data_IF_464011625950
#
_entry.id   IF_464011625950
#
_cell.length_a   1.000
_cell.length_b   1.000
_cell.length_c   1.000
_cell.angle_alpha   90.00
_cell.angle_beta   90.00
_cell.angle_gamma   90.00
#
_symmetry.space_group_name_H-M   'P 1'
#
loop_
_entity.id
_entity.type
_entity.pdbx_description
1 polymer ?
#
# COMPACT_ATOMS: atom_id res chain seq x y z
N UNK A 1 -54.98 26.50 -49.57
CA UNK A 1 -53.60 27.65 -49.35
C UNK A 1 -53.35 27.77 -48.09
N UNK A 2 -51.95 27.43 -47.78
CA UNK A 2 -50.95 27.71 -46.96
C UNK A 2 -51.42 28.37 -45.53
N UNK A 3 -51.47 27.05 -44.40
CA UNK A 3 -51.87 27.58 -43.74
C UNK A 3 -50.32 28.46 -43.05
N UNK A 4 -50.94 29.48 -42.38
CA UNK A 4 -49.43 29.62 -41.35
C UNK A 4 -48.84 29.28 -40.79
N UNK A 5 -47.74 28.31 -40.47
CA UNK A 5 -46.71 28.50 -39.04
C UNK A 5 -46.43 29.98 -38.90
N UNK A 6 -46.51 30.66 -38.18
CA UNK A 6 -46.00 31.79 -37.53
C UNK A 6 -43.89 31.17 -37.50
N UNK A 7 -43.05 31.45 -38.32
CA UNK A 7 -42.29 31.67 -38.01
C UNK A 7 -41.93 32.27 -36.10
N UNK A 8 -41.45 31.95 -35.29
CA UNK A 8 -41.01 32.94 -34.14
C UNK A 8 -39.79 33.87 -34.69
N UNK A 9 -40.62 34.91 -33.38
CA UNK A 9 -39.74 36.33 -33.71
C UNK A 9 -38.23 36.10 -33.45
N UNK A 10 -36.93 36.71 -33.89
CA UNK A 10 -35.67 36.91 -33.89
C UNK A 10 -35.22 36.85 -32.15
N UNK A 11 -36.66 37.74 -31.45
CA UNK A 11 -35.96 37.95 -30.47
C UNK A 11 -36.89 36.83 -29.08
N UNK A 12 -37.58 36.08 -29.39
CA UNK A 12 -38.14 35.31 -29.07
C UNK A 12 -37.16 34.32 -28.90
N UNK A 13 -36.31 33.86 -30.17
CA UNK A 13 -35.30 32.53 -30.03
C UNK A 13 -33.97 33.20 -29.29
N UNK A 14 -33.78 34.39 -29.12
CA UNK A 14 -32.72 35.73 -28.60
C UNK A 14 -33.21 34.70 -26.70
N UNK A 15 -34.45 35.28 -26.60
CA UNK A 15 -34.67 34.81 -25.38
C UNK A 15 -34.68 33.49 -24.50
N UNK A 16 -35.30 32.67 -25.78
CA UNK A 16 -34.91 30.84 -25.67
C UNK A 16 -33.92 30.77 -25.12
N UNK A 17 -32.74 31.34 -26.14
CA UNK A 17 -31.69 31.18 -26.15
C UNK A 17 -30.74 31.10 -24.89
N UNK A 18 -31.10 32.48 -24.11
CA UNK A 18 -30.37 33.80 -22.91
C UNK A 18 -31.08 32.44 -21.89
N UNK A 19 -32.58 32.01 -21.85
CA UNK A 19 -32.97 30.99 -20.61
C UNK A 19 -32.30 29.66 -21.18
N UNK A 20 -31.94 29.20 -21.30
CA UNK A 20 -31.24 27.64 -22.01
C UNK A 20 -29.82 27.93 -21.41
N UNK A 21 -29.44 28.89 -22.03
CA UNK A 21 -27.71 29.32 -21.24
C UNK A 21 -27.74 29.52 -19.68
N UNK A 22 -28.45 29.87 -19.30
CA UNK A 22 -28.74 30.27 -17.88
C UNK A 22 -29.06 29.31 -17.10
N UNK A 23 -30.26 28.20 -17.63
CA UNK A 23 -30.66 26.53 -17.22
C UNK A 23 -28.76 25.95 -17.43
N UNK A 24 -28.70 25.41 -18.32
CA UNK A 24 -27.49 24.98 -18.37
C UNK A 24 -26.36 25.44 -17.53
N UNK A 25 -25.97 26.52 -17.44
CA UNK A 25 -24.85 27.33 -16.20
C UNK A 25 -25.44 26.58 -14.74
N UNK A 26 -26.68 26.98 -14.70
CA UNK A 26 -27.22 26.11 -12.97
C UNK A 26 -27.52 25.11 -12.99
N UNK A 27 -27.24 24.11 -13.86
CA UNK A 27 -26.97 22.63 -13.95
C UNK A 27 -25.24 22.06 -13.91
N UNK A 28 -24.88 22.83 -14.65
CA UNK A 28 -23.03 22.87 -14.34
C UNK A 28 -22.72 23.81 -12.49
N UNK A 29 -23.35 24.37 -12.53
CA UNK A 29 -23.44 25.05 -11.02
C UNK A 29 -23.48 23.95 -10.15
N UNK A 30 -24.50 23.51 -10.04
CA UNK A 30 -24.94 22.42 -9.11
C UNK A 30 -24.50 21.49 -9.10
N UNK A 31 -23.84 20.86 -10.80
CA UNK A 31 -22.79 19.61 -10.60
C UNK A 31 -21.54 20.03 -10.08
N UNK A 32 -21.12 20.68 -10.12
CA UNK A 32 -20.00 21.11 -9.71
C UNK A 32 -20.27 21.66 -8.29
N UNK A 33 -20.89 22.74 -7.56
CA UNK A 33 -21.30 22.14 -6.08
C UNK A 33 -21.41 21.14 -5.69
N UNK A 34 -21.99 20.23 -6.24
CA UNK A 34 -22.58 18.37 -5.91
C UNK A 34 -21.34 17.89 -5.78
N UNK A 35 -20.04 18.08 -6.39
CA UNK A 35 -18.96 17.08 -6.51
C UNK A 35 -18.07 18.14 -5.89
N UNK A 36 -18.41 18.92 -5.51
CA UNK A 36 -17.50 20.12 -4.40
C UNK A 36 -17.65 19.54 -2.92
N UNK A 37 -19.37 19.22 -2.97
CA UNK A 37 -19.82 18.68 -1.11
C UNK A 37 -19.79 16.97 -1.26
N UNK A 38 -19.58 16.57 -2.30
CA UNK A 38 -18.55 15.25 -2.02
C UNK A 38 -16.72 15.28 -1.09
N UNK A 39 -16.88 15.64 -2.11
CA UNK A 39 -14.83 15.97 -1.43
C UNK A 39 -15.19 16.81 -0.70
N UNK A 40 -16.02 18.19 0.40
CA UNK A 40 -15.91 18.47 1.37
C UNK A 40 -16.49 18.07 2.25
N UNK A 41 -17.10 16.52 2.66
CA UNK A 41 -18.18 16.39 3.56
C UNK A 41 -16.64 15.52 4.17
N UNK A 42 -15.82 15.93 5.09
CA UNK A 42 -14.95 15.17 5.96
C UNK A 42 -15.70 14.21 6.97
N UNK A 43 -17.02 13.87 6.80
CA UNK A 43 -17.72 12.76 7.61
C UNK A 43 -17.64 11.51 6.74
N UNK A 44 -17.33 11.66 5.38
CA UNK A 44 -17.13 9.98 4.43
C UNK A 44 -15.61 9.85 4.93
N UNK A 45 -15.15 9.44 6.43
CA UNK A 45 -14.26 9.01 6.49
C UNK A 45 -14.38 7.39 5.74
N UNK A 46 -13.58 6.94 5.19
CA UNK A 46 -13.34 5.47 4.50
C UNK A 46 -13.09 4.61 5.86
N UNK A 47 -13.37 5.19 6.73
CA UNK A 47 -13.47 4.19 8.26
C UNK A 47 -14.21 2.55 8.47
N UNK A 48 -14.04 1.98 7.51
CA UNK A 48 -14.37 0.54 8.17
C UNK A 48 -14.78 0.81 9.28
N UNK A 49 -15.80 0.96 10.02
CA UNK A 49 -16.64 0.89 11.05
C UNK A 49 -16.22 -0.50 12.12
N UNK A 50 -15.19 -0.53 12.78
CA UNK A 50 -15.15 -1.40 13.81
C UNK A 50 -16.13 -2.08 14.86
N UNK A 51 -16.77 -2.72 14.23
CA UNK A 51 -17.70 -3.19 15.09
C UNK A 51 -16.85 -3.93 16.24
N UNK A 52 -17.08 -3.48 17.63
CA UNK A 52 -16.67 -3.53 18.69
C UNK A 52 -16.91 -5.23 19.13
N UNK A 53 -17.95 -6.24 18.66
CA UNK A 53 -17.89 -7.67 18.62
C UNK A 53 -17.43 -8.38 17.51
N UNK A 54 -16.95 -9.14 17.85
CA UNK A 54 -16.21 -9.93 16.45
C UNK A 54 -17.39 -10.58 15.19
N UNK A 55 -16.76 -10.83 14.14
CA UNK A 55 -18.04 -11.21 13.23
C UNK A 55 -17.51 -12.34 13.51
N UNK A 56 -18.73 -13.58 12.86
CA UNK A 56 -18.46 -14.91 12.61
C UNK A 56 -17.58 -15.38 12.23
N UNK A 57 -17.31 -14.32 11.13
CA UNK A 57 -16.31 -15.04 10.17
C UNK A 57 -14.80 -14.65 10.85
N UNK A 58 -14.31 -14.13 12.01
CA UNK A 58 -13.05 -13.62 13.00
C UNK A 58 -13.02 -14.69 13.48
N UNK A 59 -14.21 -15.29 14.26
CA UNK A 59 -13.81 -15.97 15.30
C UNK A 59 -13.68 -17.47 14.88
N UNK A 60 -14.07 -18.01 12.85
CA UNK A 60 -13.68 -19.26 12.58
C UNK A 60 -11.85 -18.62 12.52
N UNK A 61 -11.09 -17.57 12.11
CA UNK A 61 -10.14 -17.10 11.87
C UNK A 61 -9.07 -17.55 13.03
N UNK A 62 -9.97 -17.13 13.55
CA UNK A 62 -9.27 -17.07 15.38
C UNK A 62 -9.03 -18.80 15.53
N UNK A 63 -10.25 -19.44 15.46
CA UNK A 63 -9.93 -21.07 15.81
C UNK A 63 -9.00 -21.79 14.40
N UNK A 64 -8.97 -21.64 13.43
CA UNK A 64 -7.92 -22.11 12.43
C UNK A 64 -6.54 -21.76 13.14
N UNK A 65 -6.52 -20.14 13.35
CA UNK A 65 -5.01 -20.05 13.79
C UNK A 65 -4.59 -20.92 14.93
N UNK A 66 -5.61 -21.20 15.80
CA UNK A 66 -5.31 -21.82 17.10
C UNK A 66 -5.06 -23.10 16.94
N UNK A 67 -5.68 -23.83 16.15
CA UNK A 67 -5.42 -25.25 15.05
C UNK A 67 -4.07 -25.27 14.77
N UNK A 68 -3.45 -24.24 14.04
CA UNK A 68 -2.24 -24.05 13.29
C UNK A 68 -0.99 -24.11 14.42
N UNK A 69 -1.35 -23.06 15.10
CA UNK A 69 -0.58 -23.26 16.42
C UNK A 69 -0.42 -24.47 17.46
N UNK A 70 -1.79 -25.27 17.60
CA UNK A 70 -1.44 -26.64 18.34
C UNK A 70 -0.76 -27.44 17.20
N UNK A 71 -0.68 -27.68 16.05
CA UNK A 71 0.20 -28.49 15.08
C UNK A 71 1.60 -27.98 15.28
N UNK A 72 2.11 -26.95 15.18
CA UNK A 72 3.20 -26.91 15.01
C UNK A 72 3.80 -26.78 16.45
N UNK A 73 3.00 -27.33 18.10
CA UNK A 73 3.13 -27.74 19.16
C UNK A 73 3.83 -29.69 18.59
N UNK A 74 2.11 -29.62 18.24
CA UNK A 74 2.79 -31.30 17.73
C UNK A 74 4.01 -31.88 17.14
N UNK A 75 4.41 -30.99 16.52
CA UNK A 75 5.64 -31.24 15.24
C UNK A 75 6.62 -30.94 15.98
N UNK A 76 6.92 -30.10 17.17
CA UNK A 76 7.98 -30.36 17.99
C UNK A 76 8.59 -31.30 18.78
N UNK A 77 6.90 -31.59 19.64
CA UNK A 77 7.23 -32.95 20.20
C UNK A 77 7.39 -34.07 19.59
N UNK A 78 7.26 -34.38 18.47
CA UNK A 78 7.09 -34.99 17.71
C UNK A 78 8.42 -35.81 17.08
N UNK A 79 9.40 -34.78 17.10
CA UNK A 79 10.86 -34.86 16.90
C UNK A 79 11.26 -35.69 17.52
N UNK A 80 12.28 -36.84 16.98
CA UNK A 80 13.00 -37.70 17.42
C UNK A 80 13.93 -37.43 18.18
N UNK A 81 14.33 -36.20 18.56
CA UNK A 81 15.55 -36.34 19.15
C UNK A 81 14.88 -36.02 21.10
N UNK A 82 15.80 -36.87 21.52
CA UNK A 82 15.01 -36.97 23.19
C UNK A 82 15.70 -36.02 24.10
N UNK A 83 16.22 -34.92 24.03
CA UNK A 83 16.38 -33.87 24.51
C UNK A 83 15.37 -32.55 24.31
N UNK A 84 14.69 -32.17 24.83
CA UNK A 84 13.84 -30.88 25.03
C UNK A 84 14.65 -29.97 24.19
N UNK A 85 16.04 -29.86 24.33
CA UNK A 85 16.53 -28.33 24.04
C UNK A 85 17.46 -28.65 22.85
N UNK A 86 17.76 -30.00 22.42
CA UNK A 86 18.15 -30.67 20.81
C UNK A 86 16.79 -30.65 19.89
N UNK A 87 15.42 -30.48 20.28
CA UNK A 87 14.32 -30.69 19.81
C UNK A 87 14.01 -29.00 19.06
N UNK A 88 14.38 -28.66 20.06
CA UNK A 88 14.19 -26.47 19.27
C UNK A 88 15.18 -26.24 18.58
N UNK A 89 16.38 -26.90 18.87
CA UNK A 89 17.45 -26.37 18.12
C UNK A 89 17.45 -26.74 16.65
N UNK A 90 16.90 -28.00 16.65
CA UNK A 90 16.91 -28.82 15.24
C UNK A 90 15.53 -28.20 14.61
N UNK A 91 14.53 -27.76 15.09
CA UNK A 91 13.18 -27.36 14.87
C UNK A 91 13.58 -26.00 14.35
N UNK A 92 13.98 -24.99 14.82
CA UNK A 92 14.84 -23.87 14.72
C UNK A 92 16.07 -24.05 13.36
N UNK A 93 16.30 -25.21 12.67
CA UNK A 93 17.56 -25.04 11.99
C UNK A 93 16.43 -24.47 10.79
N UNK A 94 15.17 -24.94 10.02
CA UNK A 94 14.65 -24.91 9.31
C UNK A 94 13.74 -23.90 9.01
N UNK A 95 14.18 -23.23 8.07
CA UNK A 95 14.00 -21.26 7.52
C UNK A 95 12.67 -21.48 7.49
N UNK A 96 11.85 -22.26 7.26
CA UNK A 96 9.85 -22.82 6.80
C UNK A 96 9.52 -22.65 8.06
N UNK A 97 10.05 -23.31 9.13
CA UNK A 97 9.72 -23.38 10.41
C UNK A 97 9.87 -21.89 11.30
N UNK A 98 11.05 -21.42 11.08
CA UNK A 98 11.00 -20.24 11.79
C UNK A 98 9.73 -19.05 11.04
N UNK A 99 9.64 -19.45 10.08
CA UNK A 99 8.52 -18.30 8.88
C UNK A 99 6.97 -18.42 9.89
N UNK A 100 6.83 -20.05 10.10
CA UNK A 100 5.64 -20.02 10.52
C UNK A 100 5.58 -19.65 12.33
N UNK A 101 6.52 -20.40 13.00
CA UNK A 101 6.24 -19.63 14.21
C UNK A 101 6.35 -17.51 14.55
N UNK A 102 6.83 -17.24 13.26
CA UNK A 102 6.93 -15.80 12.99
C UNK A 102 5.88 -15.21 12.99
N UNK A 103 4.88 -16.27 12.01
CA UNK A 103 3.36 -15.86 11.12
C UNK A 103 2.42 -15.70 12.90
N UNK A 104 2.24 -17.23 13.42
CA UNK A 104 1.44 -17.00 14.75
C UNK A 104 1.87 -16.39 15.87
N UNK A 105 3.55 -16.15 15.90
CA UNK A 105 3.69 -14.66 17.25
C UNK A 105 2.91 -13.61 16.40
N UNK A 106 3.05 -13.15 15.20
CA UNK A 106 2.46 -12.04 14.63
C UNK A 106 1.06 -11.89 15.41
N UNK A 107 0.57 -12.96 14.81
CA UNK A 107 -1.22 -12.96 14.85
C UNK A 107 -1.55 -12.98 16.45
N UNK A 108 -1.01 -13.64 17.46
CA UNK A 108 -1.11 -13.29 18.75
C UNK A 108 -0.95 -12.06 19.20
N UNK A 109 -0.03 -10.84 18.74
CA UNK A 109 0.59 -9.85 18.85
C UNK A 109 -0.40 -8.84 18.50
N UNK A 110 -0.99 -9.39 16.93
CA UNK A 110 -2.15 -8.65 16.69
C UNK A 110 -3.69 -8.67 17.41
N UNK A 111 -4.07 -10.04 17.84
CA UNK A 111 -5.35 -10.34 18.83
C UNK A 111 -4.61 -9.61 20.04
N UNK A 112 -4.02 -9.33 20.77
CA UNK A 112 -3.70 -9.23 22.11
C UNK A 112 -4.07 -7.27 21.40
N UNK A 113 -3.24 -6.46 20.47
CA UNK A 113 -3.44 -5.32 20.11
C UNK A 113 -5.21 -5.30 20.20
N UNK A 114 -5.64 -6.18 19.56
CA UNK A 114 -6.90 -6.06 19.12
C UNK A 114 -8.15 -6.28 20.55
N UNK A 115 -7.58 -6.53 21.65
CA UNK A 115 -8.28 -7.08 22.72
C UNK A 115 -8.29 -5.84 23.91
N UNK A 116 -7.10 -4.70 23.23
CA UNK A 116 -6.88 -3.37 24.14
C UNK A 116 -7.74 -2.48 23.37
N UNK A 117 -8.77 -1.62 24.54
CA UNK A 117 -9.57 -0.69 24.42
C UNK A 117 -9.12 0.22 23.85
N UNK A 118 -8.04 0.84 22.69
CA UNK A 118 -8.03 2.24 22.77
C UNK A 118 -7.76 1.86 21.08
N UNK A 119 -8.34 3.73 20.51
CA UNK A 119 -8.11 3.34 18.91
C UNK A 119 -7.08 3.03 18.54
N UNK A 120 -5.63 4.05 19.41
CA UNK A 120 -4.71 3.74 18.04
C UNK A 120 -3.78 2.01 18.29
N UNK A 121 -4.69 1.27 19.07
CA UNK A 121 -4.12 0.04 19.12
C UNK A 121 -4.62 -0.51 18.13
N UNK A 122 -6.23 -0.53 17.61
CA UNK A 122 -6.61 -0.75 16.66
C UNK A 122 -5.93 -0.75 15.39
N UNK A 123 -5.75 0.61 15.02
CA UNK A 123 -5.26 0.53 13.78
C UNK A 123 -3.89 -0.08 13.35
N UNK A 124 -3.09 -0.39 14.82
CA UNK A 124 -2.13 -1.29 14.79
C UNK A 124 -2.08 -2.68 14.24
N UNK A 125 -2.72 -3.12 15.04
CA UNK A 125 -3.68 -4.74 15.20
C UNK A 125 -4.14 -4.85 13.45
N UNK A 126 -4.56 -3.80 12.44
CA UNK A 126 -5.30 -4.15 11.46
C UNK A 126 -3.84 -3.96 10.61
N UNK A 127 -2.64 -3.51 10.87
CA UNK A 127 -1.96 -3.20 10.25
C UNK A 127 -0.79 -5.07 10.29
N UNK A 128 -0.73 -5.05 11.54
CA UNK A 128 -0.15 -6.36 11.84
C UNK A 128 -0.43 -7.65 11.28
N UNK A 129 -2.38 -7.70 10.83
CA UNK A 129 -3.13 -8.53 10.82
C UNK A 129 -2.55 -8.42 9.40
N UNK A 130 -2.22 -7.61 8.54
CA UNK A 130 -2.29 -7.53 7.24
C UNK A 130 -0.62 -7.77 6.85
N UNK A 131 0.26 -7.93 7.65
CA UNK A 131 1.38 -8.18 7.14
C UNK A 131 1.40 -9.76 8.24
N UNK A 132 0.74 -10.40 8.68
CA UNK A 132 0.85 -11.88 9.00
C UNK A 132 0.03 -12.23 7.58
N UNK A 133 -1.04 -12.09 6.99
CA UNK A 133 -1.42 -12.74 5.93
C UNK A 133 -0.41 -12.56 4.58
N UNK A 134 0.58 -11.34 4.34
CA UNK A 134 1.72 -11.52 3.33
C UNK A 134 2.39 -12.92 3.94
N UNK A 135 3.16 -13.22 5.13
CA UNK A 135 3.85 -14.04 5.72
C UNK A 135 2.60 -15.39 5.17
N UNK A 136 2.09 -15.62 5.67
CA UNK A 136 0.54 -16.94 4.95
C UNK A 136 0.73 -17.00 3.26
N UNK A 137 0.75 -16.33 2.57
CA UNK A 137 0.99 -16.20 1.43
C UNK A 137 2.42 -16.94 1.06
N UNK A 138 3.53 -16.60 1.50
CA UNK A 138 4.63 -17.01 0.89
C UNK A 138 4.74 -18.74 2.11
N UNK A 139 4.12 -18.85 2.76
CA UNK A 139 3.97 -20.45 3.21
C UNK A 139 3.09 -20.89 1.75
N UNK A 140 1.97 -20.21 1.50
CA UNK A 140 1.34 -20.78 0.55
C UNK A 140 2.37 -21.66 -0.58
N UNK A 141 3.27 -20.78 -0.93
CA UNK A 141 4.19 -21.00 -1.94
C UNK A 141 4.78 -22.35 -1.73
N UNK A 142 5.23 -22.77 -0.19
CA UNK A 142 5.66 -24.11 0.04
C UNK A 142 5.14 -25.33 -0.21
N UNK A 143 3.25 -25.20 -0.06
CA UNK A 143 2.78 -25.98 -0.32
C UNK A 143 2.47 -26.17 -2.19
N UNK A 144 2.76 -25.17 -2.70
CA UNK A 144 2.85 -25.00 -4.04
C UNK A 144 4.19 -25.93 -4.64
N UNK A 145 5.04 -26.23 -3.68
CA UNK A 145 6.46 -26.97 -4.02
C UNK A 145 5.92 -28.28 -4.27
N UNK A 146 4.61 -28.81 -3.40
CA UNK A 146 4.84 -30.47 -3.70
C UNK A 146 4.16 -30.60 -4.69
N UNK A 147 3.57 -29.75 -5.52
CA UNK A 147 3.48 -30.17 -7.04
C UNK A 147 3.89 -30.42 -7.83
N UNK A 148 4.12 -31.66 -8.12
CA UNK A 148 4.96 -32.34 -9.66
C UNK A 148 5.69 -31.25 -10.58
N UNK A 149 4.48 -30.40 -10.96
CA UNK A 149 4.90 -29.44 -12.05
C UNK A 149 5.60 -28.23 -11.73
N UNK A 150 5.46 -27.99 -10.21
CA UNK A 150 5.55 -26.40 -9.91
C UNK A 150 6.64 -26.49 -8.70
N UNK A 151 7.05 -27.46 -8.15
CA UNK A 151 7.96 -27.72 -7.20
C UNK A 151 9.26 -27.34 -7.76
N UNK A 152 10.05 -27.65 -8.86
CA UNK A 152 11.21 -27.41 -9.87
C UNK A 152 11.46 -26.40 -10.23
N UNK A 153 10.10 -25.66 -10.54
CA UNK A 153 10.29 -24.61 -11.13
C UNK A 153 10.58 -23.76 -9.88
N UNK A 154 9.55 -23.35 -8.43
CA UNK A 154 9.93 -22.71 -7.55
C UNK A 154 11.46 -22.97 -6.68
N UNK A 155 12.19 -24.01 -7.03
CA UNK A 155 13.25 -24.33 -6.38
C UNK A 155 14.25 -23.39 -7.06
N UNK A 156 14.17 -23.54 -8.43
CA UNK A 156 14.78 -23.09 -9.54
C UNK A 156 14.92 -21.33 -9.30
N UNK A 157 13.68 -21.17 -9.16
CA UNK A 157 13.31 -19.19 -8.55
C UNK A 157 13.81 -18.75 -7.28
N UNK A 158 13.73 -19.77 -6.85
CA UNK A 158 14.68 -19.68 -4.71
C UNK A 158 16.57 -19.33 -5.11
N UNK A 159 16.99 -20.45 -6.05
CA UNK A 159 18.43 -20.47 -6.50
C UNK A 159 18.79 -18.95 -6.96
N UNK A 160 17.88 -18.91 -7.78
CA UNK A 160 17.66 -17.60 -8.52
C UNK A 160 18.28 -16.45 -7.91
N UNK A 161 17.33 -16.22 -6.51
CA UNK A 161 16.91 -15.38 -5.79
C UNK A 161 18.16 -14.93 -4.84
N UNK A 162 18.66 -16.46 -4.60
CA UNK A 162 19.83 -16.47 -3.98
C UNK A 162 21.27 -15.59 -4.52
N UNK A 163 21.62 -15.96 -6.39
CA UNK A 163 22.24 -15.22 -6.49
C UNK A 163 22.34 -13.67 -7.32
N UNK A 164 20.79 -13.19 -6.87
CA UNK A 164 20.12 -12.06 -7.19
C UNK A 164 20.63 -11.29 -5.94
N UNK A 165 21.33 -11.71 -4.65
CA UNK A 165 21.21 -10.93 -3.89
C UNK A 165 22.73 -10.08 -3.53
N UNK A 166 23.67 -10.46 -4.84
CA UNK A 166 24.87 -9.38 -4.79
C UNK A 166 24.68 -8.39 -5.34
N UNK A 167 23.91 -8.94 -6.76
CA UNK A 167 23.24 -7.91 -7.64
C UNK A 167 22.47 -6.88 -6.80
N UNK A 168 21.62 -7.19 -5.87
CA UNK A 168 21.05 -5.94 -4.91
C UNK A 168 21.59 -4.86 -4.83
N UNK A 169 22.67 -5.45 -4.17
CA UNK A 169 24.05 -4.66 -3.41
C UNK A 169 24.70 -3.79 -4.14
N UNK A 170 25.40 -4.08 -5.18
CA UNK A 170 25.48 -3.49 -5.85
C UNK A 170 24.95 -2.32 -6.98
N UNK A 171 23.40 -3.09 -7.21
CA UNK A 171 22.38 -1.82 -7.79
C UNK A 171 22.35 -0.30 -6.78
N UNK A 172 22.34 -1.37 -5.04
CA UNK A 172 21.89 0.02 -4.04
C UNK A 172 23.19 0.92 -3.82
N UNK A 173 24.27 0.68 -4.18
CA UNK A 173 25.37 1.72 -4.41
C UNK A 173 25.15 3.14 -5.55
N UNK A 174 24.88 1.98 -7.05
CA UNK A 174 24.76 2.90 -7.93
C UNK A 174 23.19 4.06 -7.42
N UNK A 175 22.19 3.23 -6.93
CA UNK A 175 21.22 4.16 -6.75
C UNK A 175 21.81 5.52 -5.65
N UNK A 176 22.19 4.61 -4.72
CA UNK A 176 22.74 6.10 -3.83
C UNK A 176 23.94 7.24 -4.73
N UNK A 177 25.12 6.41 -5.50
CA UNK A 177 25.84 7.40 -6.05
C UNK A 177 24.85 8.28 -6.89
N UNK A 178 23.93 7.99 -7.64
CA UNK A 178 22.56 9.07 -8.60
C UNK A 178 22.38 9.76 -8.01
N UNK A 179 21.64 9.25 -6.92
CA UNK A 179 20.17 9.74 -5.97
C UNK A 179 21.04 10.89 -4.99
N UNK A 180 22.26 10.95 -4.18
CA UNK A 180 22.67 12.06 -3.34
C UNK A 180 22.83 13.14 -3.79
N UNK A 181 23.94 13.35 -5.26
CA UNK A 181 24.07 14.33 -6.33
C UNK A 181 22.85 15.06 -6.58
N UNK A 182 21.55 13.77 -7.03
CA UNK A 182 20.88 14.64 -7.66
C UNK A 182 19.59 15.46 -6.79
N UNK A 183 19.70 14.98 -5.51
CA UNK A 183 18.86 15.45 -4.47
C UNK A 183 19.64 16.66 -4.12
N UNK A 184 20.78 16.53 -3.89
CA UNK A 184 21.95 18.21 -3.39
C UNK A 184 21.32 18.99 -4.47
N UNK A 185 21.38 18.67 -5.61
CA UNK A 185 21.18 19.73 -6.95
C UNK A 185 19.74 20.16 -7.12
N UNK A 186 18.47 19.27 -6.90
CA UNK A 186 17.59 20.00 -6.83
C UNK A 186 17.01 20.71 -5.75
N UNK A 187 17.58 20.51 -4.49
CA UNK A 187 17.13 20.98 -3.24
C UNK A 187 18.49 21.81 -2.84
N UNK A 188 18.30 23.07 -2.45
CA UNK A 188 19.51 23.84 -1.72
C UNK A 188 19.65 23.55 0.15
N UNK A 189 20.31 23.89 0.67
CA UNK A 189 20.58 24.25 1.82
C UNK A 189 19.43 23.67 2.52
N UNK A 190 19.48 22.95 3.41
CA UNK A 190 18.04 22.00 4.00
C UNK A 190 18.73 21.25 5.32
N UNK A 191 18.04 21.78 6.26
CA UNK A 191 18.29 20.83 7.77
C UNK A 191 18.19 19.53 7.68
N UNK A 192 19.07 18.76 8.53
CA UNK A 192 19.32 17.04 8.13
C UNK A 192 17.61 16.73 9.66
N UNK A 193 16.76 16.11 8.05
CA UNK A 193 15.84 15.20 8.64
C UNK A 193 15.61 13.60 8.57
N UNK A 194 15.19 12.82 9.41
CA UNK A 194 14.96 11.29 9.13
C UNK A 194 14.64 11.06 8.09
N UNK A 195 13.64 12.47 7.61
CA UNK A 195 12.81 11.80 5.86
C UNK A 195 13.40 12.27 5.03
N UNK A 196 15.02 13.03 4.99
CA UNK A 196 15.93 12.99 3.93
C UNK A 196 16.26 11.95 2.77
N UNK A 197 17.29 10.71 3.65
CA UNK A 197 17.61 9.31 3.16
C UNK A 197 16.20 8.75 3.07
N UNK A 198 14.90 9.03 3.10
CA UNK A 198 13.76 7.87 2.64
C UNK A 198 13.39 8.23 0.84
N UNK A 199 13.58 10.38 0.70
CA UNK A 199 13.22 10.90 -0.30
C UNK A 199 14.33 10.88 -1.26
N UNK A 200 15.79 10.96 -0.92
CA UNK A 200 16.51 10.18 -1.44
C UNK A 200 17.06 9.13 -2.31
N UNK A 201 16.58 7.94 -1.85
CA UNK A 201 16.65 6.69 -2.48
C UNK A 201 15.10 6.40 -3.25
N UNK A 202 14.00 7.36 -2.45
CA UNK A 202 12.82 7.16 -3.41
C UNK A 202 12.78 7.90 -4.91
N UNK A 203 13.47 9.02 -5.16
CA UNK A 203 13.96 9.52 -6.24
C UNK A 203 14.83 8.76 -7.52
N UNK A 204 15.48 8.32 -6.45
CA UNK A 204 16.26 7.52 -7.54
C UNK A 204 16.06 6.16 -7.88
N UNK A 205 15.15 5.26 -7.14
CA UNK A 205 14.78 4.11 -7.20
C UNK A 205 13.71 4.04 -8.31
N UNK A 206 12.69 5.13 -8.25
CA UNK A 206 11.24 4.77 -8.64
C UNK A 206 11.78 5.13 -10.58
N UNK A 207 12.89 6.21 -10.80
CA UNK A 207 13.52 6.38 -11.91
C UNK A 207 14.01 4.82 -12.54
N UNK A 208 14.55 3.85 -12.15
CA UNK A 208 15.07 2.80 -12.59
C UNK A 208 13.46 1.73 -13.15
N UNK A 209 12.18 1.98 -12.68
CA UNK A 209 10.86 1.30 -13.04
C UNK A 209 10.16 2.26 -14.26
N UNK A 210 11.07 3.48 -14.40
CA UNK A 210 10.47 4.22 -15.62
C UNK A 210 9.30 5.13 -15.29
N UNK A 211 9.02 5.62 -14.36
CA UNK A 211 8.27 6.12 -13.35
C UNK A 211 9.05 7.55 -13.41
N UNK A 212 9.03 8.08 -14.10
CA UNK A 212 9.95 9.36 -14.64
C UNK A 212 8.96 10.55 -14.34
N UNK A 213 7.26 10.81 -14.21
CA UNK A 213 6.55 11.81 -14.17
C UNK A 213 6.82 12.21 -13.03
N UNK A 214 7.36 11.30 -11.83
CA UNK A 214 7.51 12.34 -11.08
C UNK A 214 8.74 13.33 -10.26
N UNK A 215 9.46 13.32 -11.09
CA UNK A 215 10.39 14.41 -11.50
C UNK A 215 9.91 15.60 -12.56
N UNK A 216 9.16 15.28 -13.27
CA UNK A 216 8.58 16.56 -14.11
C UNK A 216 7.13 17.37 -13.02
N UNK A 217 7.04 16.77 -11.95
CA UNK A 217 6.24 17.11 -10.84
C UNK A 217 6.99 18.10 -10.04
N UNK A 218 8.33 17.82 -9.36
CA UNK A 218 9.16 18.26 -9.07
C UNK A 218 9.71 19.37 -9.72
N UNK A 219 10.22 19.08 -11.10
CA UNK A 219 10.65 19.80 -11.98
C UNK A 219 9.84 21.48 -11.89
N UNK A 220 8.49 21.14 -11.92
CA UNK A 220 7.98 22.10 -12.44
C UNK A 220 7.44 22.87 -11.23
N UNK A 221 7.51 22.18 -9.85
CA UNK A 221 7.78 22.82 -8.30
C UNK A 221 9.01 24.10 -8.35
N UNK A 222 9.63 23.31 -8.61
CA UNK A 222 11.48 24.29 -8.85
C UNK A 222 11.21 24.99 -9.61
N UNK A 223 10.37 24.98 -10.70
CA UNK A 223 11.21 26.56 -11.56
C UNK A 223 9.44 27.34 -10.91
N UNK A 224 8.47 26.84 -10.19
CA UNK A 224 7.78 27.79 -9.82
C UNK A 224 8.29 28.33 -8.71
N UNK A 225 8.80 27.76 -7.47
CA UNK A 225 10.01 28.16 -6.27
C UNK A 225 11.12 28.74 -6.75
N UNK A 226 11.76 28.91 -7.59
CA UNK A 226 12.68 29.80 -8.15
C UNK A 226 12.39 31.30 -8.63
N UNK A 227 11.13 30.69 -9.21
CA UNK A 227 10.67 32.45 -10.25
C UNK A 227 10.30 33.39 -8.43
N UNK A 228 9.87 32.35 -7.27
CA UNK A 228 9.09 33.45 -6.29
C UNK A 228 10.35 33.86 -5.95
N UNK A 229 11.16 32.88 -6.03
CA UNK A 229 12.79 33.37 -4.92
C UNK A 229 13.21 34.25 -5.83
N UNK A 230 13.04 34.59 -7.33
CA UNK A 230 14.06 35.29 -8.19
C UNK A 230 13.25 36.95 -8.14
N UNK A 231 11.86 36.57 -7.93
CA UNK A 231 10.97 37.14 -7.72
C UNK A 231 11.37 38.60 -6.63
N UNK A 232 11.87 37.75 -5.21
CA UNK A 232 11.63 38.65 -3.90
C UNK A 232 13.15 38.66 -3.88
N UNK A 233 13.89 38.87 -4.40
CA UNK A 233 15.23 38.96 -4.32
C UNK A 233 15.25 40.16 -5.36
#
# INVERSE_FOLDING_TARGET
FISDKCLPSIDELRDNRISINNTQKRLFLNRTKQKITVTQNPSVEYGFQWHHRPRTTELILIIWMFTLFCEEIRQIIAMEVQSVYGKLVAYFSIIWNKLDVLAISLFFIAFVLRLLPINQCFCGARVLLALDLSIWYIRTLDMFSAIKRLGPKLVMIGEMVNDMKFYMVMLTVFILAFGVPSYSLMYGVQEFSFHTPRAIINLAYWQIFGEIEILGDIEKNYEINGYIVFILL
#
